data_IF_335065317352
#
_entry.id   IF_335065317352
#
_cell.length_a   1.000
_cell.length_b   1.000
_cell.length_c   1.000
_cell.angle_alpha   90.00
_cell.angle_beta   90.00
_cell.angle_gamma   90.00
#
_symmetry.space_group_name_H-M   'P 1'
#
loop_
_entity.id
_entity.type
_entity.pdbx_description
1 polymer ?
#
# COMPACT_ATOMS: atom_id res chain seq x y z
N UNK A 1 2.52 27.14 3.48
CA UNK A 1 3.04 27.97 4.67
C UNK A 1 4.74 27.88 5.47
N UNK A 2 5.27 28.94 5.05
CA UNK A 2 6.69 28.62 5.26
C UNK A 2 7.79 27.72 6.11
N UNK A 3 8.67 27.04 5.65
CA UNK A 3 9.49 25.72 6.44
C UNK A 3 10.70 26.09 6.22
N UNK A 4 11.29 26.62 7.67
CA UNK A 4 12.67 26.88 8.28
C UNK A 4 13.48 25.38 7.85
N UNK A 5 13.96 25.01 6.92
CA UNK A 5 15.64 24.10 6.82
C UNK A 5 16.60 24.45 6.89
N UNK A 6 17.39 23.87 7.23
CA UNK A 6 19.26 23.83 6.60
C UNK A 6 19.18 23.62 5.39
N UNK A 7 19.85 24.84 4.79
CA UNK A 7 20.80 24.94 3.39
C UNK A 7 21.54 23.36 3.09
N UNK A 8 21.67 22.41 4.55
CA UNK A 8 22.08 20.98 3.95
C UNK A 8 21.23 20.04 3.66
N UNK A 9 19.79 20.55 3.87
CA UNK A 9 18.33 19.51 3.64
C UNK A 9 17.91 19.94 2.63
N UNK A 10 18.51 21.60 1.72
CA UNK A 10 17.54 21.82 0.82
C UNK A 10 18.01 20.98 -0.48
N UNK A 11 17.06 20.94 -0.97
CA UNK A 11 17.29 19.71 -2.58
C UNK A 11 16.77 20.08 -3.62
N UNK A 12 17.31 19.61 -4.77
CA UNK A 12 16.45 20.16 -6.51
C UNK A 12 14.93 19.91 -6.41
N UNK A 13 14.05 20.95 -6.56
CA UNK A 13 13.24 21.05 -7.15
C UNK A 13 12.35 21.90 -5.48
N UNK A 14 12.78 22.11 -4.98
CA UNK A 14 12.28 22.72 -3.42
C UNK A 14 12.27 24.38 -3.91
N UNK A 15 11.34 24.97 -3.08
CA UNK A 15 10.95 26.53 -4.09
C UNK A 15 11.42 27.23 -2.57
N UNK A 16 12.57 28.10 -2.62
CA UNK A 16 12.96 29.00 -1.78
C UNK A 16 11.96 29.88 -1.84
N UNK A 17 11.91 30.30 -0.12
CA UNK A 17 10.97 31.62 -0.18
C UNK A 17 11.87 32.21 1.35
N UNK A 18 12.47 32.62 0.65
CA UNK A 18 13.42 33.81 1.53
C UNK A 18 14.45 33.04 2.10
N UNK A 19 15.90 33.58 2.66
CA UNK A 19 16.94 33.49 3.70
C UNK A 19 16.86 33.74 4.51
N UNK A 20 17.91 33.17 6.06
CA UNK A 20 18.08 33.51 7.12
C UNK A 20 18.87 35.29 7.17
N UNK A 21 19.87 35.43 5.92
CA UNK A 21 20.24 36.38 6.06
C UNK A 21 19.94 37.73 4.57
N UNK A 22 19.57 38.83 4.79
CA UNK A 22 19.66 39.72 3.83
C UNK A 22 19.88 39.41 2.22
N UNK A 23 18.95 39.76 1.25
CA UNK A 23 18.58 39.25 -0.26
C UNK A 23 20.17 38.86 -0.74
N UNK A 24 20.78 40.70 -0.40
CA UNK A 24 22.31 41.29 -0.90
C UNK A 24 23.14 40.14 -0.57
N UNK A 25 23.09 39.43 0.20
CA UNK A 25 24.23 37.83 0.84
C UNK A 25 24.19 37.25 0.39
N UNK A 26 22.77 37.71 -1.01
CA UNK A 26 22.66 35.64 -1.61
C UNK A 26 23.01 35.63 -3.26
N UNK A 27 23.76 34.43 -3.68
CA UNK A 27 24.22 34.73 -5.03
C UNK A 27 23.25 34.58 -6.00
N UNK A 28 22.17 35.11 -5.56
CA UNK A 28 21.01 35.23 -6.79
C UNK A 28 20.19 36.68 -6.35
N UNK A 29 19.54 37.09 -7.73
CA UNK A 29 18.81 38.17 -7.56
C UNK A 29 17.44 38.20 -7.53
N UNK A 30 17.25 37.48 -6.71
CA UNK A 30 16.13 37.14 -5.57
C UNK A 30 16.50 35.51 -4.73
N UNK A 31 15.48 36.10 -3.40
CA UNK A 31 15.81 35.15 -2.22
C UNK A 31 14.67 34.29 -2.25
N UNK A 32 13.78 34.37 -3.58
CA UNK A 32 12.18 33.68 -3.81
C UNK A 32 12.67 32.44 -5.51
N UNK A 33 13.00 31.48 -5.29
CA UNK A 33 13.25 30.84 -6.50
C UNK A 33 13.17 29.18 -6.49
N UNK A 34 12.67 29.04 -7.47
CA UNK A 34 12.64 27.20 -7.61
C UNK A 34 14.09 27.09 -7.75
N UNK A 35 14.81 25.76 -6.51
CA UNK A 35 15.34 25.10 -7.07
C UNK A 35 15.69 24.40 -7.78
N UNK A 36 16.61 24.68 -8.92
CA UNK A 36 16.54 23.51 -10.13
C UNK A 36 17.93 22.77 -10.33
N UNK A 37 19.35 22.60 -9.65
CA UNK A 37 20.19 22.32 -9.49
C UNK A 37 20.96 22.26 -8.44
N UNK A 38 22.29 21.41 -8.18
CA UNK A 38 22.88 21.04 -7.01
C UNK A 38 24.02 22.47 -6.99
N UNK A 39 23.99 22.75 -7.73
CA UNK A 39 24.93 23.94 -8.36
C UNK A 39 24.21 25.22 -7.31
N UNK A 40 22.95 25.63 -8.04
CA UNK A 40 22.15 26.90 -7.01
C UNK A 40 22.18 26.19 -5.30
N UNK A 41 22.43 24.85 -4.73
CA UNK A 41 22.53 24.40 -3.40
C UNK A 41 23.97 24.79 -2.97
N UNK A 42 25.00 24.40 -3.87
CA UNK A 42 26.39 24.72 -3.30
C UNK A 42 26.65 26.18 -2.96
N UNK A 43 25.83 26.93 -4.11
CA UNK A 43 26.45 28.61 -4.82
C UNK A 43 26.07 28.95 -2.64
N UNK A 44 24.30 28.80 -2.31
CA UNK A 44 23.95 29.25 -0.97
C UNK A 44 24.83 28.85 -0.14
N UNK A 45 25.60 27.37 -0.02
CA UNK A 45 26.51 26.92 1.07
C UNK A 45 27.66 28.06 1.13
N UNK A 46 28.52 27.78 -0.18
CA UNK A 46 29.44 29.17 -0.24
C UNK A 46 29.12 30.19 0.08
N UNK A 47 28.07 31.07 0.19
CA UNK A 47 27.28 32.48 0.56
C UNK A 47 27.42 32.08 2.03
N UNK A 48 27.60 31.13 2.68
CA UNK A 48 27.75 31.31 4.29
C UNK A 48 25.90 31.03 5.03
N UNK A 49 25.12 30.38 3.91
CA UNK A 49 24.12 30.72 4.22
C UNK A 49 23.53 29.01 5.08
N UNK A 50 22.82 29.51 6.66
CA UNK A 50 23.25 28.28 7.20
C UNK A 50 21.71 28.06 7.43
N UNK A 51 20.50 28.36 7.04
CA UNK A 51 18.92 27.98 6.90
C UNK A 51 18.64 28.78 5.95
N UNK A 52 17.34 28.41 5.31
CA UNK A 52 16.29 29.00 4.11
C UNK A 52 15.47 28.53 4.65
N UNK A 53 13.96 29.38 4.09
CA UNK A 53 12.92 29.46 3.79
C UNK A 53 12.11 28.67 2.97
N UNK A 54 11.64 27.64 2.94
CA UNK A 54 10.87 26.91 1.78
C UNK A 54 9.72 27.24 1.79
N UNK A 55 8.85 27.13 0.31
CA UNK A 55 7.31 26.85 0.45
C UNK A 55 7.06 25.40 -0.11
N UNK A 56 6.60 24.69 0.77
CA UNK A 56 6.31 23.21 0.95
C UNK A 56 5.20 23.24 -0.79
N UNK A 57 4.30 23.74 -0.77
CA UNK A 57 3.10 23.91 -1.76
C UNK A 57 3.43 24.50 -3.12
N UNK A 58 4.61 24.78 -3.05
CA UNK A 58 5.56 25.23 -4.70
C UNK A 58 6.78 24.21 -4.95
N UNK A 59 6.97 23.74 -3.59
CA UNK A 59 7.96 22.35 -3.93
C UNK A 59 7.51 21.02 -4.47
N UNK A 60 8.29 20.87 -5.67
CA UNK A 60 8.27 19.55 -6.58
C UNK A 60 9.39 19.02 -6.01
N UNK A 61 9.74 18.25 -4.74
CA UNK A 61 10.98 17.89 -4.98
C UNK A 61 11.15 16.41 -5.56
N UNK A 62 11.97 15.96 -6.50
CA UNK A 62 11.96 14.42 -7.37
C UNK A 62 12.31 13.72 -6.14
N UNK A 63 11.63 12.71 -5.96
CA UNK A 63 12.09 11.69 -4.69
C UNK A 63 13.40 11.01 -5.25
N UNK A 64 14.45 10.95 -4.77
CA UNK A 64 15.87 10.78 -5.00
C UNK A 64 15.67 9.13 -5.19
N UNK A 65 16.44 8.90 -6.67
CA UNK A 65 16.90 7.12 -6.66
C UNK A 65 17.85 7.10 -6.17
N UNK A 66 17.51 5.98 -5.50
CA UNK A 66 18.97 5.64 -4.44
C UNK A 66 19.82 4.53 -5.12
N UNK A 67 21.02 5.71 -4.75
CA UNK A 67 21.89 4.51 -5.72
C UNK A 67 22.15 3.11 -4.88
N UNK A 68 22.00 1.96 -5.17
CA UNK A 68 21.90 0.76 -4.38
C UNK A 68 23.39 -0.38 -4.94
N UNK A 69 23.91 0.66 -6.03
CA UNK A 69 25.10 0.06 -6.98
C UNK A 69 26.12 -0.78 -5.96
N UNK A 70 26.62 -0.25 -4.80
CA UNK A 70 27.23 -0.53 -3.97
C UNK A 70 27.22 -2.02 -3.65
N UNK A 71 26.22 -2.72 -3.22
CA UNK A 71 25.30 -4.22 -3.04
C UNK A 71 25.25 -4.69 -4.12
N UNK A 72 24.94 -3.79 -5.25
CA UNK A 72 24.56 -4.48 -6.85
C UNK A 72 25.95 -5.34 -6.97
N UNK A 73 26.98 -5.08 -6.66
CA UNK A 73 28.61 -5.49 -7.06
C UNK A 73 28.26 -6.88 -6.82
N UNK A 74 27.80 -7.61 -6.04
CA UNK A 74 27.57 -9.17 -5.77
C UNK A 74 26.46 -10.26 -6.61
N UNK A 75 26.11 -9.08 -7.69
CA UNK A 75 25.19 -9.89 -8.67
C UNK A 75 25.86 -9.73 -9.95
N UNK A 76 25.91 -11.07 -10.84
CA UNK A 76 26.47 -10.74 -12.03
C UNK A 76 25.59 -10.31 -13.32
N UNK A 77 25.86 -8.83 -13.11
CA UNK A 77 25.10 -8.08 -14.19
C UNK A 77 25.91 -8.76 -15.44
N UNK A 78 24.55 -8.63 -16.45
CA UNK A 78 24.67 -8.78 -18.17
C UNK A 78 24.88 -7.38 -18.34
N UNK A 79 26.05 -7.29 -19.05
CA UNK A 79 26.64 -6.32 -20.41
C UNK A 79 25.26 -5.26 -20.73
N UNK A 80 25.19 -4.41 -21.46
CA UNK A 80 24.07 -3.89 -22.16
C UNK A 80 24.14 -4.42 -23.46
N UNK A 81 25.46 -4.76 -24.16
CA UNK A 81 25.07 -5.46 -25.34
C UNK A 81 24.87 -6.81 -25.66
N UNK A 82 24.46 -7.82 -23.83
CA UNK A 82 23.91 -8.96 -24.29
C UNK A 82 22.73 -8.71 -23.78
N UNK A 83 22.05 -7.92 -23.75
CA UNK A 83 20.33 -7.33 -24.16
C UNK A 83 20.11 -7.61 -25.74
N UNK A 84 19.45 -8.44 -25.77
CA UNK A 84 18.87 -8.22 -27.33
C UNK A 84 17.93 -6.90 -27.85
N UNK A 85 18.80 -6.47 -28.31
CA UNK A 85 17.98 -5.58 -29.31
C UNK A 85 17.28 -6.51 -30.21
N UNK A 86 16.03 -6.35 -29.71
CA UNK A 86 14.89 -7.00 -30.71
C UNK A 86 14.38 -5.84 -31.49
N UNK A 87 15.24 -5.33 -32.68
CA UNK A 87 14.42 -5.09 -34.42
C UNK A 87 13.05 -6.26 -34.47
N UNK A 88 11.79 -5.82 -33.32
CA UNK A 88 11.13 -7.12 -33.29
C UNK A 88 9.51 -5.40 -33.41
N UNK A 89 9.36 -5.72 -34.63
CA UNK A 89 8.19 -5.35 -34.66
C UNK A 89 7.06 -6.14 -33.73
N UNK A 90 6.38 -5.61 -32.83
CA UNK A 90 5.04 -6.29 -32.57
C UNK A 90 4.34 -7.08 -33.47
N UNK A 91 4.15 -7.79 -34.06
CA UNK A 91 3.87 -8.02 -35.09
C UNK A 91 2.19 -8.31 -33.82
N UNK A 92 1.40 -7.37 -34.34
CA UNK A 92 0.00 -7.50 -33.98
C UNK A 92 -0.80 -8.39 -34.53
N UNK A 93 -0.30 -9.81 -33.70
CA UNK A 93 -1.26 -10.84 -33.62
C UNK A 93 -2.16 -10.18 -32.99
N UNK A 94 -2.94 -10.89 -33.96
CA UNK A 94 -4.63 -9.50 -34.35
C UNK A 94 -5.12 -9.17 -32.97
N UNK A 95 -5.02 -8.09 -32.73
CA UNK A 95 -5.87 -7.65 -31.59
C UNK A 95 -7.21 -7.66 -32.04
N UNK A 96 -8.08 -8.60 -30.71
CA UNK A 96 -8.94 -8.41 -30.93
C UNK A 96 -10.02 -7.31 -31.26
N UNK A 97 -10.60 -7.11 -32.82
CA UNK A 97 -10.39 -5.34 -32.91
C UNK A 97 -12.04 -5.52 -32.12
N UNK A 98 -12.54 -5.28 -30.75
CA UNK A 98 -13.82 -5.26 -30.61
C UNK A 98 -14.43 -4.09 -31.32
N UNK A 99 -15.17 -4.14 -32.22
CA UNK A 99 -16.06 -3.14 -32.95
C UNK A 99 -16.81 -2.20 -32.11
N UNK A 100 -16.27 -0.74 -32.20
CA UNK A 100 -17.26 -0.09 -31.07
C UNK A 100 -18.60 -0.62 -31.35
N UNK A 101 -19.29 -0.90 -30.56
CA UNK A 101 -20.65 -0.66 -30.37
C UNK A 101 -21.53 0.38 -31.00
N UNK A 102 -22.61 0.45 -31.29
CA UNK A 102 -23.42 1.53 -31.62
C UNK A 102 -23.74 2.28 -29.98
N UNK A 103 -24.22 3.41 -30.00
CA UNK A 103 -24.05 4.25 -28.73
C UNK A 103 -25.37 3.88 -27.93
N UNK A 104 -26.04 3.59 -27.78
CA UNK A 104 -27.12 2.38 -27.68
C UNK A 104 -26.53 0.93 -26.14
N UNK A 105 -25.48 0.44 -26.81
CA UNK A 105 -25.22 -0.64 -25.94
C UNK A 105 -23.71 0.14 -25.17
N UNK A 106 -23.49 1.28 -24.66
CA UNK A 106 -22.23 1.70 -23.89
C UNK A 106 -23.13 2.12 -22.60
N UNK A 107 -21.83 1.18 -21.51
CA UNK A 107 -22.63 1.66 -19.90
C UNK A 107 -21.66 2.96 -19.54
N UNK A 108 -23.09 3.85 -19.34
CA UNK A 108 -22.78 4.79 -18.82
C UNK A 108 -21.46 5.68 -19.28
N UNK A 109 -21.51 6.34 -19.73
CA UNK A 109 -20.28 6.92 -20.76
C UNK A 109 -18.86 6.32 -20.83
N UNK A 110 -18.74 4.79 -20.96
CA UNK A 110 -17.87 4.16 -21.03
C UNK A 110 -17.19 3.90 -22.97
N UNK A 111 -16.77 3.92 -23.27
CA UNK A 111 -16.49 3.01 -24.43
C UNK A 111 -16.81 2.28 -24.87
N UNK A 112 -17.07 1.05 -23.76
CA UNK A 112 -17.30 -0.55 -24.03
C UNK A 112 -18.65 -1.20 -23.86
N UNK A 113 -18.60 -2.03 -24.42
CA UNK A 113 -20.24 -2.75 -23.99
C UNK A 113 -20.04 -3.84 -22.97
N UNK A 114 -21.42 -3.85 -22.13
CA UNK A 114 -20.60 -5.02 -21.10
C UNK A 114 -20.33 -6.23 -21.67
N UNK A 115 -20.24 -7.02 -22.68
CA UNK A 115 -19.68 -8.25 -23.30
C UNK A 115 -18.54 -8.16 -23.30
N UNK A 116 -17.53 -6.65 -23.53
CA UNK A 116 -16.49 -6.45 -23.86
C UNK A 116 -15.64 -6.61 -22.06
N UNK A 117 -16.74 -6.10 -21.25
CA UNK A 117 -15.97 -6.41 -20.05
C UNK A 117 -16.12 -7.17 -19.26
N UNK A 118 -17.11 -8.34 -19.10
CA UNK A 118 -17.13 -9.38 -19.23
C UNK A 118 -16.11 -10.34 -19.57
N UNK A 119 -15.94 -10.20 -20.71
CA UNK A 119 -14.89 -11.04 -21.71
C UNK A 119 -13.27 -10.60 -21.02
N UNK A 120 -13.16 -9.62 -20.57
CA UNK A 120 -11.94 -9.20 -19.93
C UNK A 120 -11.76 -9.66 -19.02
N UNK A 121 -12.41 -9.28 -17.98
CA UNK A 121 -12.79 -9.87 -16.24
C UNK A 121 -12.55 -11.63 -16.05
N UNK A 122 -13.25 -12.19 -17.42
CA UNK A 122 -12.87 -13.87 -17.58
C UNK A 122 -11.18 -14.14 -18.02
N UNK A 123 -10.42 -13.65 -18.43
CA UNK A 123 -9.37 -13.27 -18.61
C UNK A 123 -8.60 -13.12 -17.55
N UNK A 124 -8.89 -11.79 -17.12
CA UNK A 124 -8.07 -10.96 -15.89
C UNK A 124 -8.04 -11.62 -15.43
N UNK A 125 -8.69 -12.28 -14.42
CA UNK A 125 -9.11 -13.19 -13.32
C UNK A 125 -8.10 -14.48 -13.17
N UNK A 126 -7.43 -14.34 -13.94
CA UNK A 126 -6.07 -15.07 -14.01
C UNK A 126 -4.43 -14.39 -13.89
N UNK A 127 -4.51 -12.95 -13.20
CA UNK A 127 -3.57 -12.19 -13.40
C UNK A 127 -3.97 -11.34 -11.79
N UNK A 128 -2.91 -11.20 -11.18
CA UNK A 128 -3.14 -10.40 -10.06
C UNK A 128 -1.67 -9.07 -10.21
N UNK A 129 -2.18 -8.37 -9.81
CA UNK A 129 -1.16 -7.04 -9.62
C UNK A 129 0.04 -7.42 -8.37
N UNK A 130 1.27 -7.11 -9.28
CA UNK A 130 2.22 -6.78 -8.63
C UNK A 130 2.71 -5.33 -8.14
N UNK A 131 3.00 -4.86 -6.84
CA UNK A 131 3.82 -3.75 -6.63
C UNK A 131 4.70 -3.14 -6.95
N UNK A 132 5.18 -2.79 -8.20
CA UNK A 132 6.26 -1.94 -9.16
C UNK A 132 7.19 -1.33 -8.44
N UNK A 133 6.67 -0.76 -6.87
CA UNK A 133 7.85 -0.88 -5.99
C UNK A 133 8.24 -1.61 -5.40
N UNK A 134 8.36 -2.85 -5.28
CA UNK A 134 9.15 -3.33 -5.14
C UNK A 134 10.01 -4.59 -6.08
N UNK A 135 9.82 -4.22 -7.27
CA UNK A 135 10.68 -4.77 -8.08
C UNK A 135 11.80 -4.04 -8.10
N UNK A 136 13.30 -4.06 -7.88
CA UNK A 136 14.70 -3.30 -7.93
C UNK A 136 15.17 -3.79 -8.72
N UNK A 137 15.70 -2.71 -8.92
CA UNK A 137 16.78 -2.07 -10.47
C UNK A 137 18.05 -3.15 -10.18
N UNK A 138 18.55 -3.91 -10.85
CA UNK A 138 19.81 -4.82 -10.89
C UNK A 138 19.18 -6.39 -10.11
N UNK A 139 18.19 -6.12 -9.75
CA UNK A 139 17.59 -7.61 -9.18
C UNK A 139 17.08 -8.54 -10.82
N UNK A 140 16.49 -10.31 -10.85
CA UNK A 140 16.37 -10.64 -11.42
C UNK A 140 14.63 -11.32 -11.10
N UNK A 141 14.38 -11.06 -12.25
CA UNK A 141 12.96 -12.70 -12.00
C UNK A 141 12.82 -13.23 -12.99
N UNK A 142 12.31 -14.72 -12.80
CA UNK A 142 12.20 -15.91 -13.49
C UNK A 142 10.89 -16.14 -13.96
N UNK A 143 9.89 -15.36 -14.06
CA UNK A 143 8.62 -15.11 -14.74
C UNK A 143 8.50 -14.15 -15.35
N UNK A 144 7.25 -14.23 -16.37
CA UNK A 144 6.74 -13.43 -17.25
C UNK A 144 5.81 -12.13 -16.30
N UNK A 145 6.21 -10.82 -17.04
CA UNK A 145 5.50 -10.01 -16.33
C UNK A 145 4.16 -9.57 -17.13
N UNK A 146 3.62 -8.31 -17.39
CA UNK A 146 2.20 -8.02 -17.89
C UNK A 146 1.98 -6.35 -17.60
N UNK A 147 1.80 -5.91 -18.35
CA UNK A 147 1.02 -4.74 -18.10
C UNK A 147 -0.38 -4.63 -18.24
N UNK A 148 -1.04 -4.06 -17.61
CA UNK A 148 -2.93 -3.30 -17.64
C UNK A 148 -2.53 -1.83 -18.35
N UNK A 149 -3.31 -1.99 -19.21
CA UNK A 149 -3.51 -0.85 -19.85
C UNK A 149 -5.25 -1.05 -20.50
N UNK A 150 -6.28 0.09 -20.07
CA UNK A 150 -7.45 0.07 -20.29
C UNK A 150 -8.16 -1.90 -20.24
N UNK A 151 -8.56 -2.02 -20.95
CA UNK A 151 -8.86 -3.86 -21.15
C UNK A 151 -8.04 -4.55 -21.78
N UNK A 152 -6.71 -4.12 -21.70
CA UNK A 152 -5.56 -4.90 -22.38
C UNK A 152 -4.81 -5.20 -21.35
N UNK A 153 -4.41 -6.67 -21.27
CA UNK A 153 -3.29 -7.36 -20.76
C UNK A 153 -2.12 -7.56 -21.75
N UNK A 154 -1.28 -6.43 -21.49
CA UNK A 154 0.39 -6.39 -22.75
C UNK A 154 1.75 -7.41 -21.68
N UNK A 155 1.88 -8.71 -22.68
CA UNK A 155 2.90 -9.06 -22.06
C UNK A 155 4.03 -8.15 -21.98
N UNK A 156 4.98 -7.53 -20.91
CA UNK A 156 5.84 -6.90 -21.26
C UNK A 156 7.28 -7.55 -21.78
N UNK A 157 7.69 -8.87 -21.58
CA UNK A 157 8.77 -9.74 -22.01
C UNK A 157 8.71 -10.99 -22.45
N UNK A 158 9.58 -12.12 -23.29
CA UNK A 158 9.48 -12.73 -23.62
C UNK A 158 11.37 -13.47 -23.12
N UNK A 159 11.85 -13.46 -22.50
CA UNK A 159 13.13 -14.30 -22.25
C UNK A 159 13.14 -15.68 -22.28
N UNK A 160 13.96 -16.42 -23.54
CA UNK A 160 14.03 -18.01 -23.61
C UNK A 160 14.96 -18.56 -22.83
N UNK A 161 13.77 -18.52 -21.70
CA UNK A 161 14.43 -19.42 -20.12
C UNK A 161 15.86 -18.86 -19.79
N UNK A 162 15.78 -17.75 -19.87
CA UNK A 162 16.38 -16.81 -18.66
C UNK A 162 16.00 -16.09 -18.08
N UNK A 163 16.69 -15.74 -16.71
CA UNK A 163 15.77 -14.75 -15.29
C UNK A 163 15.73 -12.67 -16.25
N UNK A 164 14.76 -12.37 -16.22
CA UNK A 164 14.58 -10.82 -16.79
C UNK A 164 15.32 -9.92 -16.02
N UNK A 165 16.06 -9.36 -16.26
CA UNK A 165 16.83 -8.17 -15.60
C UNK A 165 15.30 -6.92 -15.16
N UNK A 166 15.46 -6.40 -13.83
CA UNK A 166 14.64 -5.23 -13.60
C UNK A 166 15.58 -4.07 -13.99
N UNK A 167 15.14 -3.16 -15.25
CA UNK A 167 15.48 -2.07 -15.39
C UNK A 167 15.24 -1.11 -14.93
N UNK A 168 15.18 0.21 -15.46
CA UNK A 168 14.69 1.55 -15.20
C UNK A 168 13.76 1.66 -16.13
N UNK A 169 14.08 1.12 -17.25
CA UNK A 169 13.23 1.03 -18.65
C UNK A 169 12.11 0.40 -18.41
N UNK A 170 12.28 -0.74 -17.90
CA UNK A 170 10.94 -1.61 -17.54
C UNK A 170 10.20 -0.80 -16.07
N UNK A 171 10.67 -0.14 -15.29
CA UNK A 171 10.02 0.27 -14.51
C UNK A 171 9.52 1.75 -14.61
N UNK A 172 9.84 2.46 -15.20
CA UNK A 172 9.36 3.32 -16.52
C UNK A 172 8.20 3.39 -17.58
N UNK A 173 7.73 1.84 -17.32
CA UNK A 173 6.37 1.40 -18.31
C UNK A 173 5.08 1.79 -17.57
N UNK A 174 4.75 2.50 -17.81
CA UNK A 174 2.73 3.27 -17.30
C UNK A 174 1.96 2.28 -17.43
N UNK A 175 1.48 1.90 -16.24
CA UNK A 175 0.60 0.76 -16.10
C UNK A 175 0.45 0.08 -15.00
N UNK A 176 -0.29 -0.95 -14.97
CA UNK A 176 -0.36 -1.38 -13.59
C UNK A 176 -0.12 -2.94 -13.93
N UNK A 177 1.22 -3.35 -12.96
CA UNK A 177 2.12 -4.45 -13.50
C UNK A 177 1.50 -6.10 -12.97
N UNK A 178 1.42 -6.97 -13.70
CA UNK A 178 0.70 -8.15 -13.18
C UNK A 178 1.62 -8.98 -13.42
N UNK A 179 1.15 -9.95 -12.80
CA UNK A 179 1.56 -11.58 -12.73
C UNK A 179 0.34 -12.62 -13.10
N UNK A 180 0.96 -13.51 -13.87
CA UNK A 180 0.04 -15.06 -14.20
C UNK A 180 0.07 -15.45 -12.84
N UNK A 181 -1.43 -15.94 -12.17
CA UNK A 181 -1.86 -16.80 -11.07
C UNK A 181 -0.70 -18.26 -11.20
N UNK A 182 -0.21 -18.64 -12.10
CA UNK A 182 0.17 -19.76 -12.80
C UNK A 182 1.94 -19.57 -11.75
N UNK A 183 2.74 -17.91 -12.10
CA UNK A 183 3.78 -17.38 -11.52
C UNK A 183 4.11 -17.17 -9.94
N UNK A 184 2.79 -17.33 -9.44
CA UNK A 184 2.52 -16.12 -7.47
C UNK A 184 3.93 -16.69 -7.07
N UNK A 185 4.08 -18.26 -7.46
CA UNK A 185 5.06 -18.81 -6.58
C UNK A 185 6.67 -18.52 -6.35
N UNK A 186 6.70 -17.95 -7.99
CA UNK A 186 8.21 -17.27 -8.11
C UNK A 186 8.32 -15.90 -7.61
N UNK A 187 7.39 -15.16 -7.87
CA UNK A 187 6.95 -14.20 -7.11
C UNK A 187 7.47 -13.81 -5.81
N UNK A 188 6.68 -14.76 -5.27
CA UNK A 188 6.96 -15.22 -4.14
C UNK A 188 8.42 -15.36 -3.09
N UNK A 189 8.84 -16.44 -4.07
CA UNK A 189 9.85 -16.43 -4.02
C UNK A 189 11.07 -15.49 -4.08
N UNK A 190 10.95 -14.00 -5.23
CA UNK A 190 11.82 -13.56 -5.48
C UNK A 190 11.41 -12.51 -4.07
N UNK A 191 10.79 -11.45 -3.82
CA UNK A 191 10.09 -11.43 -2.45
C UNK A 191 10.75 -11.98 -1.09
N UNK A 192 11.05 -13.22 -0.95
CA UNK A 192 11.66 -13.80 0.36
C UNK A 192 13.11 -13.54 -0.54
N UNK A 193 13.75 -13.76 -1.51
CA UNK A 193 14.78 -13.57 -1.27
C UNK A 193 15.47 -11.79 -1.26
N UNK A 194 14.42 -10.64 -1.94
CA UNK A 194 14.79 -9.59 -0.98
C UNK A 194 14.57 -9.57 0.61
N UNK A 195 14.18 -10.11 1.21
CA UNK A 195 13.64 -10.07 2.55
C UNK A 195 14.83 -10.03 3.21
N UNK A 196 15.77 -11.38 2.79
CA UNK A 196 16.74 -11.92 3.24
C UNK A 196 18.35 -11.08 2.55
N UNK A 197 18.17 -10.22 2.18
CA UNK A 197 19.07 -8.90 1.96
C UNK A 197 19.23 -8.50 3.06
N UNK A 198 20.69 -8.53 3.91
CA UNK A 198 21.04 -7.61 4.52
C UNK A 198 21.05 -6.04 4.58
N UNK A 199 20.24 -5.47 5.71
CA UNK A 199 19.82 -3.74 5.86
C UNK A 199 21.36 -3.13 6.31
N UNK A 200 22.11 -2.46 5.32
CA UNK A 200 23.59 -1.83 5.31
C UNK A 200 22.86 -0.17 5.49
N UNK A 201 21.88 0.03 5.20
CA UNK A 201 21.14 1.82 5.30
C UNK A 201 20.07 2.17 4.90
N UNK A 202 19.30 3.42 5.52
CA UNK A 202 18.50 3.53 5.44
C UNK A 202 17.11 3.25 3.93
N UNK A 203 17.79 3.39 2.93
CA UNK A 203 17.04 3.20 1.65
C UNK A 203 16.75 1.54 1.57
N UNK A 204 17.17 0.77 2.00
CA UNK A 204 17.25 -0.69 2.12
C UNK A 204 15.98 -1.16 3.05
N UNK A 205 15.36 -0.32 3.74
CA UNK A 205 14.93 -0.62 4.60
C UNK A 205 13.23 -0.03 3.88
N UNK A 206 13.29 0.93 3.68
CA UNK A 206 12.28 1.41 2.73
C UNK A 206 11.60 0.08 1.78
N UNK A 207 12.54 -0.45 1.18
CA UNK A 207 12.41 -1.26 0.11
C UNK A 207 12.12 -2.62 1.06
N UNK A 208 12.54 -2.92 1.95
CA UNK A 208 12.43 -4.01 2.67
C UNK A 208 10.98 -3.97 3.23
N UNK A 209 10.43 -2.98 3.58
CA UNK A 209 9.14 -2.50 3.86
C UNK A 209 8.33 -2.57 2.96
N UNK A 210 8.03 -2.69 2.15
CA UNK A 210 7.52 -2.47 0.80
C UNK A 210 7.33 -4.04 0.50
N UNK A 211 8.46 -4.69 0.52
CA UNK A 211 8.44 -6.19 -0.17
C UNK A 211 7.64 -6.85 1.30
N UNK A 212 8.03 -6.54 2.37
CA UNK A 212 7.41 -7.29 3.49
C UNK A 212 5.89 -7.20 3.64
N UNK A 213 5.56 -5.89 3.02
CA UNK A 213 3.98 -5.25 2.86
C UNK A 213 2.99 -6.22 1.95
N UNK A 214 4.17 -6.06 0.65
CA UNK A 214 3.69 -6.93 -0.78
C UNK A 214 3.80 -8.55 -0.57
N UNK A 215 4.20 -8.81 0.56
CA UNK A 215 4.34 -10.49 1.35
C UNK A 215 3.25 -11.02 1.83
N UNK A 216 2.85 -9.69 2.63
CA UNK A 216 1.63 -9.85 3.22
C UNK A 216 0.11 -9.94 2.85
N UNK A 217 0.75 -9.58 1.36
CA UNK A 217 -0.71 -9.73 0.63
C UNK A 217 -1.19 -10.90 0.06
N UNK A 218 0.18 -11.41 -0.47
CA UNK A 218 -0.18 -13.20 -0.56
C UNK A 218 0.01 -13.82 0.40
N UNK A 219 0.52 -14.10 1.45
CA UNK A 219 -0.14 -14.56 2.81
C UNK A 219 -1.43 -14.96 3.02
N UNK A 220 -1.83 -13.23 2.88
CA UNK A 220 -3.54 -13.22 3.55
C UNK A 220 -4.34 -13.68 2.42
N UNK A 221 -3.75 -14.09 1.28
CA UNK A 221 -4.37 -14.31 0.11
C UNK A 221 -4.50 -15.59 -0.02
N UNK A 222 -3.20 -16.45 0.35
CA UNK A 222 -3.25 -17.54 0.64
C UNK A 222 -4.16 -18.09 1.82
N UNK A 223 -3.92 -17.27 3.00
CA UNK A 223 -4.83 -17.89 4.11
C UNK A 223 -6.19 -17.79 4.01
N UNK A 224 -6.78 -16.44 3.40
CA UNK A 224 -8.31 -16.25 3.18
C UNK A 224 -8.67 -17.85 2.09
N UNK A 225 -8.05 -18.37 1.39
CA UNK A 225 -8.34 -19.40 0.50
C UNK A 225 -8.51 -20.57 1.16
N UNK A 226 -7.55 -21.00 2.41
CA UNK A 226 -7.67 -22.39 3.37
C UNK A 226 -7.53 -21.35 4.62
N UNK A 227 -8.39 -20.69 5.06
CA UNK A 227 -8.41 -20.28 6.57
C UNK A 227 -8.11 -20.99 8.06
N UNK A 228 -8.23 -22.56 7.61
CA UNK A 228 -8.06 -23.25 8.94
C UNK A 228 -6.38 -23.72 8.74
N UNK A 229 -5.60 -23.50 8.12
CA UNK A 229 -4.15 -24.24 7.96
C UNK A 229 -3.14 -23.07 8.95
N UNK A 230 -2.73 -24.06 10.05
CA UNK A 230 -2.18 -23.52 10.91
C UNK A 230 -1.07 -23.10 10.68
N UNK A 231 -0.59 -23.63 9.18
CA UNK A 231 1.16 -23.34 8.82
C UNK A 231 1.08 -21.88 7.96
N UNK A 232 0.04 -21.70 7.30
CA UNK A 232 -0.42 -20.17 6.48
C UNK A 232 -0.53 -19.14 7.62
N UNK A 233 -1.34 -19.26 8.42
CA UNK A 233 -1.33 -18.56 9.77
C UNK A 233 -0.22 -17.80 10.34
N UNK A 234 0.55 -19.13 10.72
CA UNK A 234 1.83 -18.95 11.15
C UNK A 234 3.13 -17.80 10.34
N UNK A 235 2.82 -18.38 9.20
CA UNK A 235 3.54 -17.40 7.71
C UNK A 235 2.94 -16.13 7.91
N UNK A 236 1.72 -15.77 7.99
CA UNK A 236 1.29 -14.28 8.57
C UNK A 236 1.89 -13.86 10.02
N UNK A 237 1.68 -14.82 11.08
CA UNK A 237 2.19 -14.03 12.05
C UNK A 237 3.79 -13.83 12.46
N UNK A 238 4.91 -14.58 11.03
CA UNK A 238 6.15 -14.08 11.35
C UNK A 238 6.37 -13.55 10.65
N UNK A 239 5.37 -13.15 9.35
CA UNK A 239 5.50 -11.39 8.58
C UNK A 239 5.12 -10.03 9.04
N UNK A 240 4.50 -10.80 10.16
CA UNK A 240 3.58 -9.38 10.92
C UNK A 240 4.78 -9.24 11.87
N UNK A 241 5.38 -10.15 12.44
CA UNK A 241 6.16 -9.63 13.49
C UNK A 241 7.76 -8.80 12.74
N UNK A 242 7.61 -8.90 11.52
CA UNK A 242 8.79 -8.40 11.07
C UNK A 242 8.29 -6.80 10.66
N UNK A 243 6.98 -6.55 10.03
CA UNK A 243 6.20 -5.46 10.02
C UNK A 243 6.37 -4.82 11.83
N UNK A 244 5.59 -5.59 12.76
CA UNK A 244 6.00 -4.70 14.07
C UNK A 244 7.11 -4.27 14.28
N UNK A 245 8.27 -4.77 14.08
CA UNK A 245 9.98 -5.05 14.65
C UNK A 245 10.51 -3.59 13.61
N UNK A 246 9.82 -3.77 12.43
CA UNK A 246 10.27 -2.38 11.28
C UNK A 246 10.01 -1.43 11.83
N UNK A 247 9.01 -1.37 12.35
CA UNK A 247 7.93 0.13 12.74
C UNK A 247 8.48 0.15 13.72
N UNK A 248 8.89 -0.01 14.92
CA UNK A 248 9.38 0.29 16.30
C UNK A 248 10.83 0.42 16.16
N UNK A 249 11.88 0.24 15.05
CA UNK A 249 13.09 0.14 15.15
C UNK A 249 13.16 1.80 14.98
N UNK A 250 12.43 2.19 13.81
CA UNK A 250 12.54 3.42 13.63
C UNK A 250 12.37 4.64 13.95
N UNK A 251 11.15 4.67 14.62
CA UNK A 251 10.48 5.99 15.14
C UNK A 251 10.12 6.64 14.37
N UNK A 252 9.74 6.16 13.25
CA UNK A 252 9.23 7.06 11.35
C UNK A 252 8.16 6.16 11.04
N UNK A 253 6.61 7.32 10.76
CA UNK A 253 6.09 6.35 10.30
C UNK A 253 6.02 6.73 8.71
N UNK A 254 7.22 7.45 8.18
CA UNK A 254 7.73 7.42 6.47
C UNK A 254 7.91 6.40 5.59
N UNK A 255 7.81 5.28 6.34
CA UNK A 255 8.83 4.08 6.08
C UNK A 255 8.28 3.35 4.98
N UNK A 256 7.39 3.70 3.71
CA UNK A 256 7.14 2.86 2.90
C UNK A 256 5.86 1.88 2.96
N UNK A 257 5.58 1.78 4.24
CA UNK A 257 4.54 0.90 4.70
C UNK A 257 3.12 2.06 4.75
N UNK A 258 3.17 2.64 5.26
CA UNK A 258 2.02 4.05 5.04
C UNK A 258 1.74 4.65 3.65
N UNK A 259 2.91 3.55 2.50
CA UNK A 259 2.29 4.30 0.91
C UNK A 259 1.47 3.38 1.01
N UNK A 260 0.05 3.94 1.03
CA UNK A 260 -1.45 3.02 0.39
C UNK A 260 -1.17 3.38 -0.75
N UNK A 261 -1.02 1.92 -1.84
CA UNK A 261 -1.14 1.79 -3.11
C UNK A 261 -2.85 2.94 -3.20
N UNK A 262 -3.18 3.29 -3.97
CA UNK A 262 -4.05 4.15 -4.48
C UNK A 262 -5.03 3.16 -5.61
N UNK A 263 -4.79 1.80 -6.12
CA UNK A 263 -4.56 0.90 -6.91
C UNK A 263 -5.73 -0.10 -6.02
N UNK A 264 -6.85 -0.23 -6.72
CA UNK A 264 -7.78 -1.69 -6.49
C UNK A 264 -7.89 -2.27 -5.56
N UNK A 265 -9.11 -1.97 -4.45
CA UNK A 265 -9.71 -2.68 -3.71
C UNK A 265 -9.55 -4.06 -3.39
N UNK A 266 -8.50 -5.08 -3.41
CA UNK A 266 -8.45 -6.19 -2.96
C UNK A 266 -8.89 -6.41 -0.91
N UNK A 267 -9.66 -7.17 -0.79
CA UNK A 267 -9.81 -7.56 0.73
C UNK A 267 -8.30 -7.77 1.17
N UNK A 268 -7.55 -8.53 0.48
CA UNK A 268 -6.43 -8.53 1.29
C UNK A 268 -5.48 -7.49 1.60
N UNK A 269 -5.60 -6.78 0.23
CA UNK A 269 -4.55 -5.11 0.19
C UNK A 269 -5.38 -4.50 1.15
N UNK A 270 -6.80 -4.39 1.83
CA UNK A 270 -7.80 -3.67 2.97
C UNK A 270 -7.05 -4.36 4.17
N UNK A 271 -6.88 -5.58 4.42
CA UNK A 271 -6.81 -6.57 6.03
C UNK A 271 -5.06 -5.77 5.95
N UNK A 272 -4.09 -5.91 5.49
CA UNK A 272 -2.44 -5.93 5.50
C UNK A 272 -2.68 -4.13 5.62
N UNK A 273 -3.36 -2.64 5.19
CA UNK A 273 -3.24 -1.88 5.61
C UNK A 273 -3.94 -1.51 6.65
N UNK A 274 -5.05 -1.94 7.04
CA UNK A 274 -5.55 -2.23 8.32
C UNK A 274 -4.33 -2.53 9.42
N UNK A 275 -3.74 -3.64 9.31
CA UNK A 275 -3.04 -4.02 9.99
C UNK A 275 -1.48 -3.13 10.31
N UNK A 276 -1.14 -2.37 9.23
CA UNK A 276 -0.11 -1.57 9.40
C UNK A 276 -0.54 0.02 9.89
N UNK A 277 -1.90 0.41 9.73
CA UNK A 277 -2.30 1.43 10.55
C UNK A 277 -2.45 1.43 11.72
N UNK A 278 -3.27 0.15 12.15
CA UNK A 278 -3.09 -0.10 13.74
C UNK A 278 -1.86 -0.19 14.38
N UNK A 279 -0.67 -0.90 13.93
CA UNK A 279 0.34 -0.56 14.10
C UNK A 279 1.00 1.10 14.18
N UNK A 280 0.99 1.36 13.54
CA UNK A 280 1.52 2.87 13.45
C UNK A 280 0.74 3.67 14.51
N UNK A 281 -0.59 3.48 14.99
CA UNK A 281 -1.67 3.89 15.70
C UNK A 281 -1.44 3.44 17.14
N UNK A 282 -1.07 2.49 17.30
CA UNK A 282 -0.59 1.82 18.52
C UNK A 282 1.11 2.47 18.76
N UNK A 283 1.63 2.86 17.85
CA UNK A 283 3.10 3.54 18.63
C UNK A 283 2.92 5.10 18.66
N UNK A 284 1.93 5.39 18.29
CA UNK A 284 1.48 6.81 18.26
C UNK A 284 0.73 7.00 20.14
N UNK A 285 0.15 5.98 20.25
CA UNK A 285 -0.45 6.25 21.58
C UNK A 285 0.90 5.77 22.58
N UNK A 286 1.83 5.58 22.46
CA UNK A 286 3.17 5.09 22.86
C UNK A 286 3.23 3.74 23.12
N UNK A 287 2.32 3.42 22.89
CA UNK A 287 2.51 1.51 23.24
C UNK A 287 3.57 1.31 22.64
N UNK A 288 4.71 0.36 23.81
CA UNK A 288 5.94 -0.09 23.46
C UNK A 288 6.48 -1.72 23.43
N UNK A 289 5.37 -2.35 23.97
CA UNK A 289 5.13 -3.92 23.98
C UNK A 289 4.90 -4.23 23.10
N UNK A 290 6.16 -5.15 22.20
CA UNK A 290 5.88 -5.72 20.65
C UNK A 290 4.86 -6.66 21.39
N UNK A 291 4.32 -7.77 22.00
CA UNK A 291 3.31 -8.33 22.08
C UNK A 291 2.00 -7.70 22.43
N UNK A 292 1.71 -6.69 23.11
CA UNK A 292 0.68 -5.80 22.52
C UNK A 292 0.23 -5.17 20.80
N UNK A 293 1.51 -4.61 20.75
CA UNK A 293 1.29 -4.37 19.55
C UNK A 293 0.83 -5.65 18.31
N UNK A 294 2.17 -6.38 18.29
CA UNK A 294 1.36 -7.24 17.38
C UNK A 294 0.11 -8.00 17.16
N UNK A 295 -0.75 -7.96 19.10
CA UNK A 295 -2.23 -8.31 18.79
C UNK A 295 -2.79 -7.54 17.94
N UNK A 296 -2.73 -5.82 17.79
CA UNK A 296 -3.17 -5.12 17.03
C UNK A 296 -3.01 -5.33 15.93
N UNK A 297 -1.80 -5.75 14.66
CA UNK A 297 -1.54 -5.85 13.78
C UNK A 297 -2.36 -7.38 13.43
N UNK A 298 -1.89 -8.58 14.46
CA UNK A 298 -2.48 -9.26 13.65
C UNK A 298 -4.44 -9.38 14.08
N UNK A 299 -4.86 -8.04 14.70
CA UNK A 299 -6.49 -8.34 14.81
C UNK A 299 -6.34 -6.85 13.45
N UNK A 300 -5.91 -6.50 13.31
CA UNK A 300 -5.85 -5.69 11.48
C UNK A 300 -6.09 -6.27 10.89
N UNK A 301 -4.79 -7.56 10.42
CA UNK A 301 -4.50 -8.29 9.56
C UNK A 301 -6.05 -9.33 9.15
N UNK A 302 -6.71 -9.69 10.55
CA UNK A 302 -7.68 -10.93 10.46
C UNK A 302 -8.79 -10.22 10.35
N UNK A 303 -9.21 -9.16 11.02
CA UNK A 303 -10.36 -8.45 11.46
C UNK A 303 -11.42 -9.19 10.55
N UNK A 304 -11.46 -9.25 8.67
CA UNK A 304 -12.18 -9.59 7.41
C UNK A 304 -12.31 -10.83 7.77
N UNK A 305 -11.24 -11.56 8.48
CA UNK A 305 -11.13 -13.29 8.06
C UNK A 305 -12.65 -14.19 7.16
N UNK A 306 -13.39 -13.76 7.70
CA UNK A 306 -15.08 -14.07 8.13
C UNK A 306 -15.44 -14.33 6.63
N UNK A 307 -14.81 -13.03 5.83
CA UNK A 307 -15.85 -12.84 4.57
C UNK A 307 -15.29 -13.99 3.82
N UNK A 308 -14.19 -14.70 3.81
CA UNK A 308 -13.79 -15.92 2.99
C UNK A 308 -15.02 -16.89 2.79
N UNK A 309 -15.99 -16.71 3.86
CA UNK A 309 -17.41 -17.45 3.59
C UNK A 309 -19.09 -16.84 3.28
N UNK A 310 -18.47 -15.54 3.34
CA UNK A 310 -19.51 -14.56 2.78
C UNK A 310 -19.77 -15.26 1.13
N UNK A 311 -21.19 -15.27 0.76
CA UNK A 311 -21.58 -15.65 -0.56
C UNK A 311 -21.02 -14.01 -1.47
N UNK A 312 -19.99 -14.38 -3.14
CA UNK A 312 -19.61 -13.50 -3.69
C UNK A 312 -20.60 -12.78 -4.47
N UNK A 313 -21.88 -13.48 -4.41
CA UNK A 313 -22.97 -12.22 -4.73
C UNK A 313 -23.58 -11.34 -4.04
N UNK A 314 -23.07 -11.35 -2.38
CA UNK A 314 -23.35 -10.40 -1.40
C UNK A 314 -22.08 -9.49 -1.27
N UNK A 315 -20.63 -10.39 -1.11
CA UNK A 315 -19.40 -9.50 -0.94
C UNK A 315 -19.29 -8.71 -2.34
N UNK A 316 -19.61 -8.63 -3.47
CA UNK A 316 -19.06 -7.84 -4.54
C UNK A 316 -20.15 -7.78 -5.24
N UNK A 317 -21.44 -7.30 -4.48
CA UNK A 317 -22.27 -6.48 -4.80
C UNK A 317 -22.31 -5.31 -5.44
N UNK A 318 -22.31 -4.44 -6.43
CA UNK A 318 -22.45 -3.64 -6.99
C UNK A 318 -23.15 -2.27 -6.62
N UNK A 319 -24.40 -2.94 -5.91
CA UNK A 319 -25.61 -1.75 -5.03
C UNK A 319 -25.84 -1.65 -3.78
N UNK A 320 -26.49 -0.96 -3.10
CA UNK A 320 -26.45 -1.19 -1.63
C UNK A 320 -27.19 -3.09 -1.44
N UNK A 321 -26.59 -3.13 -0.01
CA UNK A 321 -27.12 -4.48 0.25
C UNK A 321 -28.69 -4.22 0.58
N UNK A 322 -29.73 -5.49 0.48
CA UNK A 322 -30.51 -5.01 0.98
C UNK A 322 -30.82 -5.67 2.50
N UNK A 323 -32.11 -5.29 3.31
CA UNK A 323 -31.15 -5.74 4.96
C UNK A 323 -30.80 -7.24 5.44
N UNK A 324 -31.54 -8.30 4.14
CA UNK A 324 -30.93 -10.10 4.31
C UNK A 324 -29.56 -9.88 4.25
N UNK A 325 -29.49 -9.39 2.94
CA UNK A 325 -27.69 -9.36 2.29
C UNK A 325 -26.83 -8.94 3.45
N UNK A 326 -27.38 -7.40 4.04
CA UNK A 326 -26.99 -7.18 5.12
C UNK A 326 -26.31 -7.96 6.62
N UNK A 327 -27.76 -8.48 6.62
CA UNK A 327 -27.63 -9.36 8.03
C UNK A 327 -26.81 -11.00 7.43
N UNK A 328 -27.01 -11.06 6.27
CA UNK A 328 -25.74 -11.93 6.15
C UNK A 328 -24.43 -11.55 6.11
N UNK A 329 -23.83 -9.93 5.63
CA UNK A 329 -22.71 -9.62 5.43
C UNK A 329 -22.00 -9.20 7.24
N UNK A 330 -23.21 -8.77 7.87
CA UNK A 330 -23.00 -8.90 9.48
C UNK A 330 -21.88 -10.18 9.91
N UNK A 331 -22.22 -11.25 9.24
CA UNK A 331 -22.24 -12.64 9.90
C UNK A 331 -20.74 -12.62 9.77
N UNK A 332 -19.80 -11.87 8.98
CA UNK A 332 -18.19 -12.23 8.57
C UNK A 332 -17.76 -12.32 10.31
N UNK A 333 -18.15 -11.84 10.90
CA UNK A 333 -17.54 -11.31 12.35
C UNK A 333 -17.75 -12.78 13.16
N UNK A 334 -19.00 -13.33 13.08
CA UNK A 334 -18.90 -14.48 13.99
C UNK A 334 -18.66 -15.73 13.53
N UNK A 335 -18.37 -15.92 11.66
CA UNK A 335 -17.65 -16.73 11.18
C UNK A 335 -16.18 -16.51 11.41
N UNK A 336 -15.33 -14.97 11.57
CA UNK A 336 -14.54 -15.34 11.45
C UNK A 336 -13.74 -15.57 12.90
N UNK A 337 -14.78 -15.34 13.87
CA UNK A 337 -14.52 -15.61 15.72
C UNK A 337 -14.35 -17.64 15.57
N UNK A 338 -15.39 -17.86 15.00
CA UNK A 338 -15.04 -19.43 14.39
C UNK A 338 -14.03 -19.83 13.73
N UNK A 339 -13.27 -19.22 13.10
CA UNK A 339 -12.41 -19.81 11.84
C UNK A 339 -11.19 -19.68 12.86
N UNK A 340 -10.90 -18.50 13.81
CA UNK A 340 -9.99 -18.30 14.79
C UNK A 340 -10.19 -19.52 15.76
N UNK A 341 -10.80 -19.76 16.12
CA UNK A 341 -11.27 -20.69 17.77
C UNK A 341 -10.82 -22.18 17.16
N UNK A 342 -10.42 -22.33 15.73
CA UNK A 342 -9.27 -23.60 15.50
C UNK A 342 -7.91 -23.59 15.76
N UNK A 343 -7.00 -22.19 16.22
CA UNK A 343 -5.68 -21.44 15.76
C UNK A 343 -5.73 -21.67 17.58
N UNK A 344 -5.04 -22.02 18.41
CA UNK A 344 -4.82 -22.00 19.96
C UNK A 344 -3.88 -20.75 20.21
N UNK A 345 -3.10 -20.41 18.82
CA UNK A 345 -2.02 -19.34 19.62
C UNK A 345 -2.33 -17.93 19.17
N UNK A 346 -4.26 -18.20 18.91
CA UNK A 346 -4.34 -16.13 18.88
C UNK A 346 -4.53 -15.60 19.80
N UNK A 347 -4.13 -14.56 20.33
CA UNK A 347 -4.64 -13.69 21.31
C UNK A 347 -5.76 -13.39 21.68
N UNK A 348 -6.35 -12.97 23.21
CA UNK A 348 -7.59 -12.56 23.49
C UNK A 348 -7.76 -10.93 22.45
N UNK A 349 -6.56 -10.62 22.53
CA UNK A 349 -6.74 -8.87 21.73
C UNK A 349 -6.97 -9.06 20.59
N UNK A 350 -6.07 -10.11 19.56
CA UNK A 350 -6.72 -10.17 18.20
C UNK A 350 -8.30 -10.70 18.14
N UNK A 351 -8.77 -11.64 19.10
CA UNK A 351 -10.18 -11.83 18.84
C UNK A 351 -10.80 -10.63 19.42
N UNK A 352 -10.64 -9.66 20.35
CA UNK A 352 -11.27 -8.70 20.54
C UNK A 352 -11.44 -8.03 19.72
N UNK A 353 -10.18 -7.44 18.42
CA UNK A 353 -10.41 -6.91 17.18
C UNK A 353 -10.83 -6.86 16.23
N UNK A 354 -10.92 -8.50 15.81
CA UNK A 354 -12.16 -9.31 14.82
C UNK A 354 -13.65 -9.40 15.23
N UNK A 355 -13.90 -9.61 16.73
CA UNK A 355 -15.25 -9.26 17.05
C UNK A 355 -16.05 -7.83 16.87
N UNK A 356 -15.04 -6.45 17.34
CA UNK A 356 -15.62 -5.37 17.74
C UNK A 356 -15.27 -4.58 16.34
N UNK A 357 -14.33 -4.48 15.68
CA UNK A 357 -13.99 -3.50 14.54
C UNK A 357 -15.06 -2.74 13.95
N UNK A 358 -16.21 -3.76 14.22
CA UNK A 358 -17.71 -3.22 13.87
C UNK A 358 -19.04 -2.38 14.98
N UNK A 359 -18.42 -2.85 16.26
CA UNK A 359 -19.23 -1.91 17.45
C UNK A 359 -18.37 -0.63 17.17
N UNK A 360 -19.95 0.44 17.91
CA UNK A 360 -19.60 1.94 17.93
C UNK A 360 -19.97 1.71 19.50
N UNK A 361 -19.29 3.01 19.99
CA UNK A 361 -19.02 3.35 21.27
C UNK A 361 -20.52 3.60 21.61
N UNK A 362 -21.81 4.14 20.71
CA UNK A 362 -22.68 4.48 21.02
C UNK A 362 -23.82 3.08 21.19
N UNK A 363 -23.39 2.01 21.04
CA UNK A 363 -23.71 0.89 21.06
C UNK A 363 -24.60 0.36 19.98
N UNK A 364 -24.65 1.24 19.10
CA UNK A 364 -25.67 1.02 17.55
C UNK A 364 -24.78 -0.22 16.40
N UNK A 365 -23.38 -0.45 17.30
CA UNK A 365 -22.75 -1.18 16.58
C UNK A 365 -23.17 -2.67 16.25
N UNK A 366 -22.46 -3.94 15.86
CA UNK A 366 -22.76 -5.23 15.47
C UNK A 366 -21.58 -6.03 15.60
N UNK A 367 -21.20 -7.21 16.54
CA UNK A 367 -22.44 -8.03 16.21
C UNK A 367 -23.29 -8.42 17.57
N UNK A 368 -22.89 -7.61 18.58
CA UNK A 368 -23.14 -7.61 19.84
C UNK A 368 -23.89 -6.14 20.71
N UNK A 369 -23.72 -5.20 19.21
CA UNK A 369 -24.21 -3.64 20.32
C UNK A 369 -23.59 -3.25 21.29
N UNK A 370 -22.19 -3.07 21.58
CA UNK A 370 -21.56 -2.86 23.11
C UNK A 370 -21.70 -2.03 23.36
N UNK A 371 -21.61 -0.65 24.42
CA UNK A 371 -21.52 0.18 24.63
C UNK A 371 -19.71 0.60 24.39
N UNK A 372 -19.56 1.78 25.35
CA UNK A 372 -17.83 2.81 25.29
C UNK A 372 -17.23 1.61 26.07
N UNK A 373 -17.98 1.66 27.48
CA UNK A 373 -17.42 0.77 28.94
C UNK A 373 -17.26 -1.29 28.36
N UNK A 374 -17.22 -1.26 27.59
CA UNK A 374 -17.84 -2.80 27.26
C UNK A 374 -16.82 -3.00 26.27
N UNK A 375 -16.64 -2.35 25.56
CA UNK A 375 -15.53 -2.49 24.25
C UNK A 375 -13.92 -2.04 24.61
N UNK A 376 -12.88 -3.63 24.18
CA UNK A 376 -11.73 -3.33 24.36
C UNK A 376 -11.08 -2.22 23.15
N UNK A 377 -10.01 -1.53 24.04
CA UNK A 377 -9.08 -1.13 23.50
C UNK A 377 -8.53 -1.64 22.27
N UNK A 378 -8.01 -2.94 22.05
CA UNK A 378 -7.95 -3.86 20.53
C UNK A 378 -9.08 -3.38 19.48
N UNK A 379 -10.49 -3.63 20.19
CA UNK A 379 -11.40 -3.34 19.12
C UNK A 379 -11.72 -2.13 18.46
N UNK A 380 -11.49 -0.93 19.56
CA UNK A 380 -11.70 0.59 18.81
C UNK A 380 -10.52 1.14 17.96
N UNK A 381 -9.21 0.85 18.31
CA UNK A 381 -7.79 0.69 18.03
C UNK A 381 -8.13 0.43 16.16
N UNK A 382 -8.67 -0.90 16.02
CA UNK A 382 -8.65 -1.87 15.20
C UNK A 382 -9.78 -0.81 14.10
N UNK A 383 -11.27 -0.65 14.83
CA UNK A 383 -12.13 0.19 14.07
C UNK A 383 -11.76 1.26 13.81
N UNK A 384 -10.77 2.31 14.20
CA UNK A 384 -10.29 3.36 13.53
C UNK A 384 -9.65 3.22 11.86
N UNK A 385 -8.86 1.67 12.55
CA UNK A 385 -7.48 1.72 11.43
C UNK A 385 -8.75 1.32 10.17
N UNK A 386 -9.65 0.85 10.19
CA UNK A 386 -10.20 0.29 9.41
C UNK A 386 -11.32 0.78 8.38
N UNK A 387 -12.21 2.26 9.39
CA UNK A 387 -12.78 3.15 8.63
C UNK A 387 -11.65 4.16 7.91
N UNK A 388 -10.63 4.14 8.37
CA UNK A 388 -10.01 4.93 7.50
C UNK A 388 -9.28 4.42 6.43
N UNK A 389 -9.27 3.52 6.45
CA UNK A 389 -8.48 2.89 4.99
C UNK A 389 -10.03 2.47 4.24
N UNK A 390 -11.03 1.62 4.82
CA UNK A 390 -12.30 2.00 3.85
C UNK A 390 -12.44 3.23 3.14
N UNK A 391 -11.99 4.78 3.60
CA UNK A 391 -12.11 5.75 3.31
C UNK A 391 -11.46 6.25 2.18
N UNK A 392 -10.32 5.96 2.57
CA UNK A 392 -8.84 6.66 1.81
C UNK A 392 -8.32 5.65 0.68
N UNK A 393 -9.11 3.76 0.36
CA UNK A 393 -9.02 2.92 -0.63
C UNK A 393 -10.01 2.60 -1.53
N UNK A 394 -9.59 3.30 -2.72
CA UNK A 394 -10.19 3.27 -4.04
C UNK A 394 -11.15 2.26 -4.42
N UNK A 395 -12.35 2.13 -4.60
CA UNK A 395 -13.16 1.06 -4.69
C UNK A 395 -13.73 1.04 -6.20
N UNK A 396 -14.43 0.26 -7.11
CA UNK A 396 -14.16 -0.16 -8.13
C UNK A 396 -15.61 1.05 -8.62
N UNK A 397 -16.52 0.83 -7.29
CA UNK A 397 -17.83 2.25 -7.87
C UNK A 397 -17.91 3.54 -6.61
N UNK A 398 -16.43 3.65 -6.41
CA UNK A 398 -15.86 4.80 -4.98
C UNK A 398 -14.86 5.63 -5.33
N UNK A 399 -14.99 6.49 -5.59
CA UNK A 399 -13.41 7.37 -5.24
C UNK A 399 -12.91 7.44 -4.45
N UNK A 400 -11.47 7.09 -3.75
CA UNK A 400 -11.05 7.53 -2.73
C UNK A 400 -10.95 8.72 -2.03
N UNK A 401 -11.38 8.71 -0.54
CA UNK A 401 -11.01 10.25 -0.06
C UNK A 401 -9.52 10.58 -0.05
N UNK A 402 -9.18 11.87 0.10
CA UNK A 402 -8.29 12.63 0.58
C UNK A 402 -8.20 12.27 2.03
N UNK A 403 -6.66 12.21 2.42
CA UNK A 403 -6.62 12.13 4.34
C UNK A 403 -7.41 12.71 4.91
N UNK A 404 -7.62 14.51 4.54
CA UNK A 404 -8.08 15.24 5.15
C UNK A 404 -9.77 15.54 5.08
N UNK A 405 -10.27 14.65 3.88
CA UNK A 405 -11.74 14.96 3.72
C UNK A 405 -12.39 13.33 4.78
N UNK A 406 -11.34 12.12 4.92
CA UNK A 406 -11.71 10.83 5.79
C UNK A 406 -11.66 11.50 6.80
N UNK A 407 -10.48 12.52 7.78
CA UNK A 407 -10.74 12.72 8.31
C UNK A 407 -11.76 13.55 9.33
N UNK A 408 -12.42 14.41 8.35
CA UNK A 408 -13.41 15.00 8.64
C UNK A 408 -14.87 14.52 8.70
N UNK A 409 -14.67 13.09 7.83
CA UNK A 409 -16.08 12.44 7.71
C UNK A 409 -16.02 11.59 9.44
N UNK A 410 -14.93 11.16 9.78
CA UNK A 410 -14.44 10.48 10.88
C UNK A 410 -15.29 11.17 12.17
N UNK A 411 -14.69 12.44 11.85
CA UNK A 411 -15.13 13.77 13.03
C UNK A 411 -16.54 13.91 13.02
N UNK A 412 -17.07 13.65 11.61
CA UNK A 412 -18.89 14.09 11.79
C UNK A 412 -19.21 12.75 12.60
N UNK A 413 -18.71 11.56 13.15
CA UNK A 413 -19.19 10.45 13.63
C UNK A 413 -18.60 10.20 14.68
N UNK A 414 -17.83 11.20 15.42
CA UNK A 414 -17.34 11.01 16.76
C UNK A 414 -17.50 10.28 17.96
N UNK A 415 -19.23 10.31 17.98
CA UNK A 415 -19.91 9.48 18.86
C UNK A 415 -19.51 8.05 18.85
N UNK A 416 -18.97 7.38 17.86
CA UNK A 416 -19.04 6.13 17.35
C UNK A 416 -17.63 5.62 17.68
N UNK A 417 -16.60 6.37 17.83
CA UNK A 417 -15.44 6.47 18.10
C UNK A 417 -14.34 7.28 19.43
N UNK A 418 -13.31 6.37 19.78
CA UNK A 418 -13.26 6.60 21.08
C UNK A 418 -11.58 7.93 20.81
N UNK A 419 -12.10 9.28 21.51
CA UNK A 419 -11.66 10.24 21.32
C UNK A 419 -10.36 10.20 21.38
N UNK A 420 -9.31 9.95 22.32
CA UNK A 420 -8.14 9.67 22.37
C UNK A 420 -7.33 9.24 20.97
N UNK A 421 -8.12 7.85 20.61
CA UNK A 421 -7.91 7.02 19.82
C UNK A 421 -7.55 7.79 18.40
N UNK A 422 -8.59 8.54 18.13
CA UNK A 422 -8.73 9.36 17.04
C UNK A 422 -7.70 10.73 17.38
N UNK A 423 -7.42 11.44 18.08
CA UNK A 423 -6.88 12.64 18.21
C UNK A 423 -5.52 12.10 18.37
N UNK A 424 -4.96 10.90 18.48
CA UNK A 424 -3.95 9.98 18.01
C UNK A 424 -3.50 9.62 17.02
N UNK A 425 -4.59 9.41 16.19
CA UNK A 425 -4.81 8.91 14.82
C UNK A 425 -4.26 10.08 14.13
N UNK A 426 -4.88 11.61 14.31
CA UNK A 426 -4.63 12.93 13.51
C UNK A 426 -3.27 12.67 13.89
N UNK A 427 -2.72 13.05 14.94
CA UNK A 427 -1.19 12.97 15.18
C UNK A 427 -0.59 12.04 14.61
N UNK A 428 -0.86 10.84 14.07
CA UNK A 428 0.12 9.55 13.64
C UNK A 428 0.31 10.18 12.45
N UNK A 429 -1.22 10.69 12.07
CA UNK A 429 -1.35 11.11 10.05
C UNK A 429 -0.28 13.25 9.76
N UNK A 430 0.05 13.30 10.91
CA UNK A 430 0.27 14.87 10.70
C UNK A 430 2.12 14.59 11.04
N UNK A 431 2.48 13.40 11.47
CA UNK A 431 4.19 13.57 11.47
C UNK A 431 4.79 12.96 9.78
#
# INVERSE_FOLDING_TARGET
>A
MRQKISVSDLRVGMFLDGTDVAWEKTPFLTDRLLIRSDEQISKLKNAGISYVFIDPDKSKVLEEKTDVSKELDKIKFIKKEEILDVEGHVEMDEAVLYKKGSEEDKLDGLPYTKEDLDKFYSEFNNYSHIDKTTLLVGTYVNFPMYIKRDLRILKLFMFKGKDIPITDEILAVEGDFLIHSDDKAKYKGYLTELMSLKSSNGSSELIRNRVVKENSKLLMEELLADPRSGTKLKDCQQNIDAIVSSMQENNSLTNGLFTINKSDYYTYTHCVNVSVIAVGLAISLGMNKQTEIFALAMGGMLHDIGKCKIPHSILNKPTKLTDDEFRVMKSHVLIGKKLLSFHSDISKETIYSLTEHHEKMTGKGYPHGLAAEDLHFAGKVVAMADVYDALTTARPYKKAFGSFEALSIIRSQLEDYDMEIFLSFVKMLGN
#
